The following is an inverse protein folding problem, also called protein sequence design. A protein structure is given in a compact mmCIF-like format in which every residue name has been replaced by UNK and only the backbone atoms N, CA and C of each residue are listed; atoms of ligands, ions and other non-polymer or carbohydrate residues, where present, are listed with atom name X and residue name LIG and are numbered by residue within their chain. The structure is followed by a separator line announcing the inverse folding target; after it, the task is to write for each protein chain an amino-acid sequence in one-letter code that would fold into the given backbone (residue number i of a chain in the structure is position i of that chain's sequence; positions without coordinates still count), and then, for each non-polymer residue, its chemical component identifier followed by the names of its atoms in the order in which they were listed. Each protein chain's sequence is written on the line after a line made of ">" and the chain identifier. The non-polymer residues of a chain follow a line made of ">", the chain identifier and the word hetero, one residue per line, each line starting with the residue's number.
data_IF_184494686570
#
_entry.id   IF_184494686570
#
_cell.length_a   1.000
_cell.length_b   1.000
_cell.length_c   1.000
_cell.angle_alpha   90.00
_cell.angle_beta   90.00
_cell.angle_gamma   90.00
#
_symmetry.space_group_name_H-M   'P 1'
#
loop_
_entity.id
_entity.type
_entity.pdbx_description
1 polymer ?
#
# COMPACT_ATOMS: atom_id res chain seq x y z
N UNK A 1 0.80 -22.62 10.58
CA UNK A 1 1.56 -23.88 10.32
C UNK A 1 2.30 -23.70 10.93
N UNK A 2 3.55 -24.87 11.50
CA UNK A 2 5.02 -24.67 12.08
C UNK A 2 5.89 -23.95 11.96
N UNK A 3 5.55 -23.10 10.23
CA UNK A 3 6.24 -21.88 9.89
C UNK A 3 5.43 -20.59 9.28
N UNK A 4 4.38 -20.55 10.28
CA UNK A 4 3.72 -19.61 9.80
C UNK A 4 4.37 -18.33 10.33
N UNK A 5 4.08 -16.99 9.47
CA UNK A 5 4.71 -15.79 10.04
C UNK A 5 4.53 -15.42 11.05
N UNK A 6 5.51 -15.31 12.31
CA UNK A 6 5.74 -14.92 13.58
C UNK A 6 5.23 -13.19 13.33
N UNK A 7 5.66 -12.58 12.86
CA UNK A 7 5.31 -10.81 12.47
C UNK A 7 3.59 -10.83 12.06
N UNK A 8 2.84 -11.84 11.42
CA UNK A 8 1.65 -11.30 11.28
C UNK A 8 0.42 -10.53 11.40
N UNK A 9 0.89 -10.42 12.63
CA UNK A 9 -0.51 -9.94 13.79
C UNK A 9 0.25 -8.11 13.88
N UNK A 10 1.38 -8.03 13.94
CA UNK A 10 2.25 -7.10 14.00
C UNK A 10 1.95 -5.93 12.65
N UNK A 11 2.15 -7.02 11.33
CA UNK A 11 2.15 -6.65 9.95
C UNK A 11 0.72 -6.30 9.98
N UNK A 12 -0.35 -6.99 10.21
CA UNK A 12 -1.69 -6.29 9.98
C UNK A 12 -1.86 -5.07 10.89
N UNK A 13 -1.57 -5.05 11.89
CA UNK A 13 -1.97 -4.08 12.95
C UNK A 13 -1.46 -2.62 12.36
N UNK A 14 0.64 -2.61 11.83
CA UNK A 14 0.67 -1.74 11.19
C UNK A 14 0.03 -1.32 9.76
N UNK A 15 -0.07 -2.21 8.78
CA UNK A 15 -0.87 -2.33 7.87
C UNK A 15 -2.13 -0.80 7.69
N UNK A 16 -3.18 -1.52 8.99
CA UNK A 16 -4.42 -1.28 9.59
C UNK A 16 -4.57 0.38 9.53
N UNK A 17 -3.20 0.37 10.34
CA UNK A 17 -2.94 1.89 10.80
C UNK A 17 -2.55 2.93 10.22
N UNK A 18 -1.96 2.00 9.19
CA UNK A 18 -1.40 3.79 8.00
C UNK A 18 -3.09 3.79 7.30
N UNK A 19 -3.70 2.55 6.64
CA UNK A 19 -4.44 3.09 6.21
C UNK A 19 -5.41 3.80 6.73
N UNK A 20 -5.93 3.68 8.26
CA UNK A 20 -6.96 4.47 8.65
C UNK A 20 -6.66 5.73 8.60
N UNK A 21 -5.01 6.05 8.90
CA UNK A 21 -4.71 7.10 8.80
C UNK A 21 -4.51 8.19 7.89
N UNK A 22 -4.60 7.31 7.02
CA UNK A 22 -4.64 8.43 5.21
C UNK A 22 -6.03 8.37 4.87
N UNK A 23 -7.08 7.91 5.33
CA UNK A 23 -8.55 7.71 5.05
C UNK A 23 -8.94 8.78 6.01
N UNK A 24 -8.18 9.16 7.41
CA UNK A 24 -8.70 9.75 8.24
C UNK A 24 -8.57 11.65 7.84
N UNK A 25 -7.48 11.37 7.24
CA UNK A 25 -6.72 12.30 6.63
C UNK A 25 -7.01 13.09 5.04
N UNK A 26 -8.43 12.39 4.64
CA UNK A 26 -8.92 12.84 3.33
C UNK A 26 -7.57 12.67 2.31
N UNK A 27 -6.87 11.59 2.65
CA UNK A 27 -6.06 11.16 1.54
C UNK A 27 -6.61 10.22 0.55
N UNK A 28 -6.43 10.39 -0.78
CA UNK A 28 -7.02 9.86 -1.87
C UNK A 28 -6.14 9.40 -3.31
N UNK A 29 -5.92 8.69 -3.60
CA UNK A 29 -5.16 8.03 -4.91
C UNK A 29 -5.56 8.02 -6.33
N UNK A 30 -5.49 8.87 -6.87
CA UNK A 30 -5.75 8.66 -8.37
C UNK A 30 -4.75 7.69 -9.21
N UNK A 31 -4.94 7.05 -10.25
CA UNK A 31 -4.44 6.10 -10.50
C UNK A 31 -4.17 7.34 -11.68
N UNK A 32 -2.89 7.27 -12.26
CA UNK A 32 -1.99 8.00 -13.80
C UNK A 32 -1.53 7.32 -14.73
N UNK A 33 -1.43 7.95 -15.71
CA UNK A 33 -0.44 7.05 -17.29
C UNK A 33 0.05 6.53 -17.30
N UNK A 34 1.54 7.12 -16.35
CA UNK A 34 2.47 6.90 -16.01
C UNK A 34 2.87 5.23 -15.31
N UNK A 35 1.41 5.04 -14.66
CA UNK A 35 1.63 3.51 -13.67
C UNK A 35 1.97 2.51 -14.94
N UNK A 36 3.09 1.35 -14.66
CA UNK A 36 2.87 0.29 -15.56
C UNK A 36 2.23 -0.90 -14.89
N UNK A 37 1.23 -1.63 -15.06
CA UNK A 37 0.73 -2.78 -15.59
C UNK A 37 1.89 -3.40 -14.86
N UNK A 38 1.18 -4.46 -14.24
CA UNK A 38 1.99 -6.15 -13.79
C UNK A 38 3.22 -5.81 -12.26
N UNK A 39 3.86 -6.83 -12.06
CA UNK A 39 4.29 -7.13 -11.16
C UNK A 39 5.91 -7.74 -11.90
N UNK A 40 6.80 -7.08 -10.83
CA UNK A 40 8.50 -7.47 -10.61
C UNK A 40 8.55 -8.08 -9.70
N UNK A 41 9.18 -9.12 -10.12
CA UNK A 41 9.46 -10.52 -9.08
C UNK A 41 10.85 -10.93 -8.55
N UNK A 42 10.98 -10.37 -7.27
CA UNK A 42 12.25 -10.85 -6.79
C UNK A 42 12.23 -12.11 -5.00
N UNK A 43 12.58 -11.08 -4.23
CA UNK A 43 11.85 -12.22 -2.94
C UNK A 43 10.59 -11.78 -2.42
N UNK A 44 10.38 -10.56 -2.89
CA UNK A 44 9.06 -10.32 -2.80
C UNK A 44 8.34 -9.77 -4.35
N UNK A 45 7.25 -9.74 -4.44
CA UNK A 45 6.16 -8.98 -5.90
C UNK A 45 5.81 -8.04 -4.82
N UNK A 46 6.15 -6.75 -6.13
CA UNK A 46 6.13 -5.93 -5.70
C UNK A 46 5.85 -4.89 -7.27
N UNK A 47 4.73 -4.00 -7.49
CA UNK A 47 4.54 -2.93 -8.88
C UNK A 47 6.07 -3.13 -9.42
N UNK A 48 5.66 -3.30 -11.12
CA UNK A 48 6.80 -2.49 -11.84
C UNK A 48 7.18 -1.24 -12.04
N UNK A 49 6.38 -0.59 -11.59
CA UNK A 49 6.46 0.97 -11.74
C UNK A 49 5.09 1.31 -11.36
N UNK A 50 4.99 1.86 -10.32
CA UNK A 50 3.55 2.55 -9.43
C UNK A 50 3.47 3.84 -9.28
N UNK A 51 2.85 4.68 -10.15
CA UNK A 51 2.63 6.40 -9.93
C UNK A 51 0.91 6.27 -9.93
N UNK A 52 1.00 6.93 -8.44
CA UNK A 52 -0.39 7.64 -7.92
C UNK A 52 -0.24 9.31 -7.80
N UNK A 53 -1.20 9.88 -8.14
CA UNK A 53 -1.58 10.69 -7.52
C UNK A 53 -2.56 11.72 -6.75
N UNK A 54 -1.53 11.64 -5.39
CA UNK A 54 -1.58 11.80 -4.14
C UNK A 54 -2.89 12.91 -4.36
N UNK A 55 -4.02 12.87 -3.52
CA UNK A 55 -4.35 14.06 -3.90
C UNK A 55 -4.96 14.27 -1.85
N UNK A 56 -5.06 15.57 -1.32
CA UNK A 56 -5.44 15.76 0.70
C UNK A 56 -6.57 16.42 0.02
N UNK A 57 -7.53 16.01 0.76
CA UNK A 57 -8.69 16.92 0.71
C UNK A 57 -8.25 18.02 2.45
N UNK A 58 -8.50 18.80 2.43
CA UNK A 58 -8.43 19.64 2.95
C UNK A 58 -9.54 20.92 3.44
N UNK A 59 -9.95 20.37 5.35
CA UNK A 59 -11.13 21.16 5.20
C UNK A 59 -10.84 22.94 5.73
#
# INVERSE_FOLDING_TARGET
>A
GHRACLGQDLAQFELKLMIVRLMQRGVSFEDTPENIGGGKQHVTCAPRHLVVRVRIDHD
#
